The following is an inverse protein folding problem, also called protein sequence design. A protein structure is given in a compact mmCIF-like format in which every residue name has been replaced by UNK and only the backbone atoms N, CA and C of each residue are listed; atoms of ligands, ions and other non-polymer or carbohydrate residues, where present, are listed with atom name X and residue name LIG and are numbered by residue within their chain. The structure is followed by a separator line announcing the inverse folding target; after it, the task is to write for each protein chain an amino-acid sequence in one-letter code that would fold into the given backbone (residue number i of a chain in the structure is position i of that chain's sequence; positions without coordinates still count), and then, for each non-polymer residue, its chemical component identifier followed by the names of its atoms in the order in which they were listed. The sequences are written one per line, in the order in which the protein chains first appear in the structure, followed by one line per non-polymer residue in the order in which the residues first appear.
data_IF_208008791308
#
_entry.id   IF_208008791308
#
_cell.length_a   1.000
_cell.length_b   1.000
_cell.length_c   1.000
_cell.angle_alpha   90.00
_cell.angle_beta   90.00
_cell.angle_gamma   90.00
#
_symmetry.space_group_name_H-M   'P 1'
#
loop_
_entity.id
_entity.type
_entity.pdbx_description
1 polymer ?
#
# COMPACT_ATOMS: atom_id res chain seq x y z
N UNK A 1 -9.45 -8.91 -1.21
CA UNK A 1 -8.37 -7.61 -1.78
C UNK A 1 -8.32 -7.86 -2.91
N UNK A 2 -8.12 -9.03 -3.18
CA UNK A 2 -7.24 -9.60 -5.12
C UNK A 2 -8.24 -9.07 -6.16
N UNK A 3 -9.64 -9.07 -5.48
CA UNK A 3 -10.21 -8.46 -7.39
C UNK A 3 -10.38 -6.86 -6.55
N UNK A 4 -10.19 -6.18 -6.02
CA UNK A 4 -9.61 -4.67 -6.03
C UNK A 4 -8.55 -4.06 -6.29
N UNK A 5 -7.46 -4.94 -6.06
CA UNK A 5 -6.33 -5.02 -6.85
C UNK A 5 -6.39 -5.19 -7.73
N UNK A 6 -7.10 -5.97 -9.20
CA UNK A 6 -7.09 -6.04 -10.25
C UNK A 6 -7.57 -4.95 -10.99
N UNK A 7 -8.56 -4.50 -10.33
CA UNK A 7 -9.40 -3.02 -10.84
C UNK A 7 -8.27 -2.00 -10.70
N UNK A 8 -7.65 -2.27 -9.54
CA UNK A 8 -6.60 -0.95 -9.46
C UNK A 8 -5.36 -1.04 -10.45
N UNK A 9 -4.92 -1.61 -10.71
CA UNK A 9 -3.79 -2.52 -11.92
C UNK A 9 -4.52 -1.85 -13.14
N UNK A 10 -5.56 -2.25 -13.59
CA UNK A 10 -6.30 -1.91 -14.82
C UNK A 10 -6.62 -0.27 -14.79
N UNK A 11 -6.82 0.41 -13.66
CA UNK A 11 -6.65 1.96 -13.70
C UNK A 11 -5.31 2.41 -13.65
N UNK A 12 -4.20 1.57 -13.21
CA UNK A 12 -2.86 2.38 -13.07
C UNK A 12 -2.31 2.16 -14.48
N UNK A 13 -3.02 1.24 -15.13
CA UNK A 13 -1.92 0.78 -16.65
C UNK A 13 -3.46 1.49 -17.80
N UNK A 14 -4.55 1.84 -18.21
CA UNK A 14 -4.93 2.26 -19.03
C UNK A 14 -5.74 3.63 -18.78
N UNK A 15 -5.84 4.33 -17.56
CA UNK A 15 -6.27 5.26 -17.33
C UNK A 15 -5.14 6.29 -16.50
N UNK A 16 -4.23 5.89 -16.33
CA UNK A 16 -2.76 6.50 -15.88
C UNK A 16 -1.88 6.34 -17.00
N UNK A 17 -1.83 5.22 -17.95
CA UNK A 17 -0.85 4.97 -18.66
C UNK A 17 0.09 4.50 -17.67
N UNK A 18 0.57 3.75 -16.91
CA UNK A 18 1.72 3.94 -15.89
C UNK A 18 2.48 2.63 -16.51
N UNK A 19 3.72 2.70 -16.37
CA UNK A 19 4.70 1.06 -16.98
C UNK A 19 4.68 0.61 -16.14
N UNK A 20 5.11 -0.92 -16.21
CA UNK A 20 4.71 -2.12 -15.47
C UNK A 20 5.68 -2.02 -14.43
N UNK A 21 6.87 -1.35 -14.40
CA UNK A 21 7.63 -1.39 -13.47
C UNK A 21 7.11 0.17 -12.19
N UNK A 22 6.08 1.08 -12.77
CA UNK A 22 5.70 1.52 -11.29
C UNK A 22 4.59 1.66 -11.44
N UNK A 23 3.55 0.50 -11.40
CA UNK A 23 2.28 -0.12 -11.36
C UNK A 23 2.97 -1.48 -9.73
N UNK A 24 3.98 -2.10 -10.57
CA UNK A 24 5.27 -2.76 -9.67
C UNK A 24 5.58 -1.85 -8.25
N UNK A 25 6.17 -0.96 -8.50
CA UNK A 25 6.40 0.03 -7.09
C UNK A 25 4.69 0.43 -6.16
N UNK A 26 3.97 0.32 -7.03
CA UNK A 26 2.65 0.57 -6.23
C UNK A 26 1.87 -0.66 -5.54
N UNK A 27 2.14 -1.72 -6.15
CA UNK A 27 2.07 -2.95 -5.57
C UNK A 27 2.73 -3.21 -4.83
N UNK A 28 3.86 -3.28 -4.48
CA UNK A 28 5.07 -3.34 -3.05
C UNK A 28 4.40 -2.94 -2.30
N UNK A 29 4.01 -1.36 -2.36
CA UNK A 29 4.12 -0.40 -1.10
C UNK A 29 2.76 -1.15 -0.86
N UNK A 30 1.68 -1.56 -1.19
CA UNK A 30 0.51 -1.83 -1.04
C UNK A 30 0.58 -3.23 0.24
N UNK A 31 1.73 -4.31 -0.53
CA UNK A 31 2.53 -5.39 0.07
C UNK A 31 2.91 -4.90 1.28
N UNK A 32 3.91 -3.93 1.37
CA UNK A 32 4.82 -3.43 2.80
C UNK A 32 3.50 -2.67 3.94
N UNK A 33 2.33 -2.14 3.47
CA UNK A 33 1.64 -1.45 4.27
C UNK A 33 1.07 -2.57 4.86
N UNK A 34 -0.09 -3.95 4.04
CA UNK A 34 -0.82 -4.45 4.26
C UNK A 34 0.08 -5.68 5.63
N UNK A 35 1.05 -5.82 5.03
CA UNK A 35 2.32 -6.54 6.38
C UNK A 35 2.22 -5.56 7.63
N UNK A 36 2.72 -4.15 7.61
CA UNK A 36 2.69 -3.50 8.60
C UNK A 36 1.15 -3.55 9.36
N UNK A 37 0.37 -3.52 8.63
CA UNK A 37 -1.34 -3.95 9.43
C UNK A 37 -1.58 -5.41 9.98
N UNK A 38 -1.05 -6.17 9.51
CA UNK A 38 -0.81 -7.72 10.11
C UNK A 38 -0.50 -7.46 11.27
N UNK A 39 0.99 -6.86 11.66
CA UNK A 39 1.70 -7.26 12.44
C UNK A 39 1.24 -6.26 13.47
N UNK A 40 0.30 -5.24 13.57
CA UNK A 40 -0.27 -4.42 14.30
C UNK A 40 -1.90 -4.85 14.33
N UNK A 41 -2.07 -5.98 13.55
CA UNK A 41 -3.79 -6.62 14.49
C UNK A 41 -4.72 -5.18 13.84
N UNK A 42 -4.59 -4.31 12.79
CA UNK A 42 -5.69 -3.57 12.34
C UNK A 42 -6.18 -4.24 10.83
N UNK A 43 -7.50 -4.40 10.67
CA UNK A 43 -7.78 -4.45 9.89
C UNK A 43 -8.06 -3.10 8.64
N UNK A 44 -7.53 -3.38 8.04
CA UNK A 44 -7.93 -3.15 6.77
C UNK A 44 -8.91 -1.90 6.31
N UNK A 45 -10.06 -2.48 6.87
CA UNK A 45 -11.70 -2.36 7.01
C UNK A 45 -12.28 -0.97 7.63
N UNK A 46 -11.18 -1.38 8.59
CA UNK A 46 -11.20 0.23 9.65
C UNK A 46 -10.07 0.87 9.73
N UNK A 47 -9.41 1.11 8.56
CA UNK A 47 -8.01 2.30 8.85
C UNK A 47 -8.74 3.15 9.35
N UNK A 48 -8.18 4.09 10.25
CA UNK A 48 -8.25 5.65 10.66
C UNK A 48 -7.19 6.30 9.68
N UNK A 49 -7.39 7.82 9.80
CA UNK A 49 -6.03 8.74 9.36
C UNK A 49 -4.99 8.39 10.08
N UNK A 50 -4.98 8.37 11.64
CA UNK A 50 -3.93 7.68 12.46
C UNK A 50 -3.58 6.67 12.05
N UNK A 51 -3.84 5.47 11.61
CA UNK A 51 -2.78 4.17 11.57
C UNK A 51 -2.05 4.63 10.01
N UNK A 52 -2.72 5.75 8.82
CA UNK A 52 -1.54 6.40 7.68
C UNK A 52 -0.59 6.81 8.61
N UNK A 53 -0.68 8.15 9.50
CA UNK A 53 0.10 8.58 10.02
C UNK A 53 1.59 7.68 10.72
N UNK A 54 0.70 6.43 11.52
CA UNK A 54 1.55 5.75 12.30
C UNK A 54 2.36 4.48 11.14
N UNK A 55 1.82 4.44 9.90
CA UNK A 55 2.62 3.30 9.01
C UNK A 55 4.21 4.67 8.63
N UNK A 56 3.43 5.89 8.37
CA UNK A 56 4.47 7.02 7.53
C UNK A 56 5.88 7.02 8.66
N UNK A 57 5.12 7.04 10.20
CA UNK A 57 6.33 7.44 11.21
C UNK A 57 7.17 6.26 11.32
N UNK A 58 6.35 4.86 10.46
CA UNK A 58 7.48 3.62 10.66
C UNK A 58 8.50 3.52 9.90
N UNK A 59 7.83 4.16 8.71
CA UNK A 59 8.93 3.81 7.08
C UNK A 59 10.16 5.41 7.26
N UNK A 60 9.64 6.33 8.15
CA UNK A 60 10.79 7.04 8.36
C UNK A 60 12.02 6.45 9.63
N UNK A 61 11.36 5.98 10.40
CA UNK A 61 12.09 5.29 11.15
C UNK A 61 12.93 4.32 10.78
N UNK A 62 12.39 3.50 10.00
CA UNK A 62 13.02 2.31 9.06
C UNK A 62 14.22 3.23 7.95
N UNK A 63 14.03 4.18 7.33
CA UNK A 63 15.36 4.98 6.91
C UNK A 63 16.13 4.92 7.28
N UNK A 64 16.09 5.40 8.74
CA UNK A 64 17.24 5.77 9.88
C UNK A 64 18.25 4.31 10.36
N UNK A 65 17.67 3.12 9.84
CA UNK A 65 18.55 2.05 10.29
C UNK A 65 19.34 1.70 8.98
#
# INVERSE_FOLDING_TARGET
MDKYLSKYEEYLKYELNYSSLTIKGYFTHIIEFNKYLNNKKISYKSLTKQNIINYLKYLDNKKLS
#
